data_IF_554836874208
#
_entry.id   IF_554836874208
#
_cell.length_a   1.000
_cell.length_b   1.000
_cell.length_c   1.000
_cell.angle_alpha   90.00
_cell.angle_beta   90.00
_cell.angle_gamma   90.00
#
_symmetry.space_group_name_H-M   'P 1'
#
loop_
_entity.id
_entity.type
_entity.pdbx_description
1 polymer ?
#
# COMPACT_ATOMS: atom_id res chain seq x y z
N UNK A 1 3.76 -13.91 -23.06
CA UNK A 1 4.04 -12.42 -22.73
C UNK A 1 3.68 -12.49 -20.69
N UNK A 2 4.73 -11.90 -20.28
CA UNK A 2 4.42 -11.87 -18.92
C UNK A 2 3.27 -10.37 -18.66
N UNK A 3 2.06 -10.42 -18.45
CA UNK A 3 1.62 -8.66 -17.79
C UNK A 3 2.25 -8.39 -16.92
N UNK A 4 2.69 -6.84 -17.29
CA UNK A 4 3.27 -6.55 -15.95
C UNK A 4 2.21 -5.63 -15.21
N UNK A 5 2.09 -5.99 -13.62
CA UNK A 5 0.95 -5.56 -12.82
C UNK A 5 1.58 -4.06 -12.44
N UNK A 6 0.36 -3.30 -12.04
CA UNK A 6 0.30 -2.00 -12.06
C UNK A 6 1.18 -1.73 -10.39
N UNK A 7 1.41 -0.61 -10.08
CA UNK A 7 1.94 -0.35 -8.58
C UNK A 7 1.17 -0.91 -7.64
N UNK A 8 -0.58 -0.71 -7.88
CA UNK A 8 -1.33 -1.06 -7.17
C UNK A 8 -1.84 -3.00 -7.08
N UNK A 9 -1.79 -3.35 -8.39
CA UNK A 9 -1.92 -5.04 -8.06
C UNK A 9 -0.82 -5.49 -7.66
N UNK A 10 0.63 -5.30 -7.83
CA UNK A 10 1.77 -5.52 -6.79
C UNK A 10 1.55 -5.16 -5.24
N UNK A 11 0.87 -4.29 -5.33
CA UNK A 11 0.82 -4.07 -3.89
C UNK A 11 -0.34 -4.99 -2.96
N UNK A 12 -1.27 -4.85 -3.82
CA UNK A 12 -2.26 -6.20 -3.34
C UNK A 12 -2.05 -7.28 -3.37
N UNK A 13 -1.31 -7.31 -4.20
CA UNK A 13 -0.78 -8.93 -4.25
C UNK A 13 0.42 -9.10 -3.46
N UNK A 14 1.13 -8.28 -2.38
CA UNK A 14 2.21 -8.53 -1.43
C UNK A 14 1.47 -8.38 -0.27
N UNK A 15 0.18 -7.74 -0.30
CA UNK A 15 -0.89 -7.74 0.84
C UNK A 15 -1.24 -9.11 1.11
N UNK A 16 -1.50 -10.21 0.34
CA UNK A 16 -1.97 -11.65 0.51
C UNK A 16 -0.92 -12.56 1.16
N UNK A 17 0.25 -11.80 1.04
CA UNK A 17 1.50 -12.60 1.94
C UNK A 17 1.16 -12.25 3.47
N UNK A 18 1.09 -13.49 4.50
CA UNK A 18 0.55 -12.98 6.04
C UNK A 18 1.57 -12.24 7.12
N UNK A 19 2.76 -12.51 6.38
CA UNK A 19 4.27 -11.80 7.17
C UNK A 19 3.81 -10.54 6.46
N UNK A 20 4.21 -10.16 5.24
CA UNK A 20 3.84 -8.81 4.71
C UNK A 20 2.80 -8.08 5.38
N UNK A 21 1.69 -8.54 5.34
CA UNK A 21 0.15 -8.02 6.34
C UNK A 21 0.46 -7.90 7.80
N UNK A 22 1.53 -8.72 8.60
CA UNK A 22 1.81 -8.55 9.77
C UNK A 22 2.95 -7.25 9.96
N UNK A 23 3.86 -7.03 9.12
CA UNK A 23 4.54 -5.91 9.14
C UNK A 23 3.86 -4.47 8.79
N UNK A 24 2.83 -4.76 7.77
CA UNK A 24 1.72 -3.55 7.75
C UNK A 24 1.31 -3.00 8.86
N UNK A 25 0.72 -4.16 9.45
CA UNK A 25 -0.33 -4.03 10.68
C UNK A 25 0.48 -3.67 11.90
N UNK A 26 1.68 -3.95 12.11
CA UNK A 26 2.68 -3.45 13.11
C UNK A 26 2.81 -1.97 13.25
N UNK A 27 2.98 -1.42 11.81
CA UNK A 27 3.62 -0.18 11.24
C UNK A 27 2.83 0.66 11.75
N UNK A 28 1.64 0.36 11.62
CA UNK A 28 0.04 1.25 11.99
C UNK A 28 0.12 1.44 13.17
N UNK A 29 0.35 0.46 13.95
CA UNK A 29 0.55 0.60 15.72
C UNK A 29 1.74 1.02 16.72
N UNK A 30 3.11 1.42 15.09
CA UNK A 30 4.18 2.14 16.08
C UNK A 30 4.10 3.32 14.98
N UNK A 31 3.73 3.43 13.89
CA UNK A 31 4.23 5.04 13.85
C UNK A 31 2.62 5.43 13.02
N UNK A 32 1.37 5.70 14.01
CA UNK A 32 0.47 5.71 12.89
C UNK A 32 0.38 6.71 12.15
N UNK A 33 0.48 8.22 12.53
CA UNK A 33 0.65 8.90 11.68
C UNK A 33 1.51 8.95 10.40
N UNK A 34 2.82 8.87 10.34
CA UNK A 34 2.89 8.44 8.97
C UNK A 34 2.49 7.49 8.12
N UNK A 35 1.95 6.93 9.01
CA UNK A 35 1.22 5.96 7.78
C UNK A 35 -0.16 6.05 7.25
N UNK A 36 -0.65 7.32 7.79
CA UNK A 36 -2.05 8.10 7.75
C UNK A 36 -1.46 8.84 6.51
N UNK A 37 -0.42 9.59 6.53
CA UNK A 37 0.45 10.52 5.64
C UNK A 37 0.43 9.79 4.50
N UNK A 38 0.88 8.31 4.49
CA UNK A 38 1.12 7.81 2.87
C UNK A 38 -0.27 7.39 2.27
N UNK A 39 -0.83 6.96 3.45
CA UNK A 39 -2.37 6.68 2.69
C UNK A 39 -2.89 7.88 1.94
N UNK A 40 -3.15 8.74 3.02
CA UNK A 40 -3.61 10.20 1.83
C UNK A 40 -2.92 10.57 1.17
N UNK A 41 -1.39 10.86 0.53
CA UNK A 41 -1.12 11.01 -0.34
C UNK A 41 -1.07 9.34 -1.40
N UNK A 42 -1.08 8.43 -1.57
CA UNK A 42 -1.59 7.62 -1.59
C UNK A 42 -2.74 8.19 -2.89
N UNK A 43 -3.77 8.35 -2.14
CA UNK A 43 -5.17 8.68 -2.60
C UNK A 43 -5.03 9.73 -3.30
N UNK A 44 -4.76 11.09 -2.76
CA UNK A 44 -4.27 12.37 -4.11
C UNK A 44 -3.80 11.90 -5.20
N UNK A 45 -2.62 10.94 -5.26
CA UNK A 45 -2.28 10.63 -6.66
C UNK A 45 -3.32 9.83 -7.72
N UNK A 46 -3.98 8.88 -6.49
CA UNK A 46 -4.63 8.10 -7.51
C UNK A 46 -6.18 8.73 -8.05
N UNK A 47 -6.41 10.61 -7.30
CA UNK A 47 -7.01 11.33 -7.58
C UNK A 47 -6.63 12.22 -8.43
N UNK A 48 -5.56 12.48 -8.91
CA UNK A 48 -4.89 13.57 -9.85
C UNK A 48 -4.60 12.72 -11.62
N UNK A 49 -4.74 11.28 -11.09
CA UNK A 49 -4.81 10.56 -12.98
C UNK A 49 -6.35 10.31 -13.04
N UNK A 50 -7.08 10.45 -12.89
CA UNK A 50 -8.80 10.85 -13.55
C UNK A 50 -8.87 11.79 -14.12
#
# INVERSE_FOLDING_TARGET
>A
MAKKLTEEEMLEEALKNPKVRRVSGALRDIVPEAVAEYEEKRRRKSSADS
#
